data_IF_292987757234
#
_entry.id   IF_292987757234
#
_cell.length_a   1.000
_cell.length_b   1.000
_cell.length_c   1.000
_cell.angle_alpha   90.00
_cell.angle_beta   90.00
_cell.angle_gamma   90.00
#
_symmetry.space_group_name_H-M   'P 1'
#
loop_
_entity.id
_entity.type
_entity.pdbx_description
1 polymer ?
#
# COMPACT_ATOMS: atom_id res chain seq x y z
N UNK A 1 -39.32 -44.22 58.90
CA UNK A 1 -38.66 -42.95 58.63
C UNK A 1 -37.78 -42.92 57.20
N UNK A 2 -38.43 -43.95 56.42
CA UNK A 2 -36.77 -44.31 54.79
C UNK A 2 -38.12 -44.47 53.58
N UNK A 3 -39.20 -44.25 53.56
CA UNK A 3 -39.84 -44.66 52.58
C UNK A 3 -40.60 -43.63 52.00
N UNK A 4 -40.71 -41.95 52.70
CA UNK A 4 -41.05 -40.81 52.81
C UNK A 4 -40.02 -39.98 51.76
N UNK A 5 -38.93 -40.12 52.03
CA UNK A 5 -38.07 -39.84 51.22
C UNK A 5 -37.15 -40.07 50.14
N UNK A 6 -37.77 -41.08 49.90
CA UNK A 6 -37.46 -41.92 48.36
C UNK A 6 -38.62 -41.43 47.41
N UNK A 7 -39.78 -40.83 48.12
CA UNK A 7 -40.63 -40.57 47.12
C UNK A 7 -40.44 -39.02 46.53
N UNK A 8 -40.18 -38.67 47.68
CA UNK A 8 -40.20 -36.86 47.71
C UNK A 8 -38.53 -36.58 46.38
N UNK A 9 -37.47 -37.42 46.38
CA UNK A 9 -36.67 -37.53 45.32
C UNK A 9 -36.89 -37.73 43.96
N UNK A 10 -37.76 -38.91 43.87
CA UNK A 10 -37.90 -38.96 42.95
C UNK A 10 -39.19 -38.06 41.83
N UNK A 11 -39.65 -37.69 42.66
CA UNK A 11 -41.30 -36.57 42.06
C UNK A 11 -39.91 -35.08 41.75
N UNK A 12 -39.05 -34.93 42.75
CA UNK A 12 -38.26 -33.66 42.28
C UNK A 12 -37.45 -33.80 40.98
N UNK A 13 -36.42 -35.19 40.96
CA UNK A 13 -36.15 -35.53 39.81
C UNK A 13 -36.89 -35.74 38.84
N UNK A 14 -38.20 -35.87 38.73
CA UNK A 14 -38.88 -36.17 37.62
C UNK A 14 -39.30 -34.54 37.14
N UNK A 15 -39.37 -33.60 38.30
CA UNK A 15 -39.67 -32.06 37.82
C UNK A 15 -38.84 -31.18 37.34
N UNK A 16 -37.50 -31.83 37.36
CA UNK A 16 -36.73 -31.13 36.92
C UNK A 16 -36.42 -31.75 35.68
N UNK A 17 -36.25 -32.82 35.73
CA UNK A 17 -36.25 -33.33 33.98
C UNK A 17 -37.15 -33.23 32.89
N UNK A 18 -38.69 -32.58 33.84
CA UNK A 18 -39.73 -32.10 32.71
C UNK A 18 -39.65 -30.64 32.74
N UNK A 19 -39.33 -29.96 33.77
CA UNK A 19 -38.78 -28.16 33.39
C UNK A 19 -37.16 -28.37 32.58
N UNK A 20 -36.61 -29.20 32.41
CA UNK A 20 -35.44 -29.19 31.87
C UNK A 20 -35.59 -29.02 29.83
N UNK A 21 -36.72 -30.11 29.76
CA UNK A 21 -37.28 -31.09 28.81
C UNK A 21 -38.52 -29.50 27.58
N UNK A 22 -39.13 -28.45 29.18
CA UNK A 22 -40.22 -27.23 28.65
C UNK A 22 -38.77 -26.14 28.31
N UNK A 23 -37.72 -26.00 29.41
CA UNK A 23 -37.16 -25.10 28.93
C UNK A 23 -36.33 -25.11 27.65
N UNK A 24 -36.12 -26.40 27.33
CA UNK A 24 -35.43 -26.93 26.14
C UNK A 24 -36.36 -26.54 24.83
N UNK A 25 -37.45 -27.04 24.95
CA UNK A 25 -38.45 -27.12 24.07
C UNK A 25 -38.69 -25.07 23.95
N UNK A 26 -38.61 -24.53 24.81
CA UNK A 26 -39.02 -23.02 24.45
C UNK A 26 -38.05 -22.55 23.83
N UNK A 27 -37.02 -22.92 24.46
CA UNK A 27 -35.70 -22.32 23.37
C UNK A 27 -35.63 -22.50 22.06
N UNK A 28 -35.80 -23.66 21.72
CA UNK A 28 -36.29 -24.49 20.28
C UNK A 28 -37.54 -23.80 19.66
N UNK A 29 -38.55 -23.13 20.30
CA UNK A 29 -39.09 -22.24 19.36
C UNK A 29 -38.87 -20.96 19.58
N UNK A 30 -38.34 -20.61 20.30
CA UNK A 30 -37.64 -19.09 20.42
C UNK A 30 -36.68 -18.91 19.07
N UNK A 31 -35.48 -20.06 19.36
CA UNK A 31 -34.57 -19.83 17.77
C UNK A 31 -35.35 -19.90 16.49
N UNK A 32 -36.80 -21.31 16.66
CA UNK A 32 -37.35 -20.88 15.51
C UNK A 32 -38.11 -19.82 14.84
N UNK A 33 -38.74 -19.30 15.91
CA UNK A 33 -39.85 -17.72 15.88
C UNK A 33 -38.79 -16.64 15.47
N UNK A 34 -37.03 -16.86 15.93
CA UNK A 34 -36.40 -15.78 15.44
C UNK A 34 -35.77 -15.89 14.00
N UNK A 35 -35.61 -17.37 13.30
CA UNK A 35 -35.01 -18.09 12.42
C UNK A 35 -36.17 -17.51 11.35
N UNK A 36 -37.43 -17.59 11.43
CA UNK A 36 -39.08 -16.91 10.72
C UNK A 36 -38.54 -15.52 10.57
N UNK A 37 -38.73 -14.69 11.70
CA UNK A 37 -38.58 -13.24 11.71
C UNK A 37 -37.43 -12.67 10.91
N UNK A 38 -35.71 -13.26 10.88
CA UNK A 38 -34.86 -13.24 9.86
C UNK A 38 -35.49 -13.60 8.51
N UNK A 39 -35.68 -14.46 8.53
CA UNK A 39 -36.00 -14.99 6.60
C UNK A 39 -36.94 -13.76 6.43
N UNK A 40 -38.12 -13.74 7.02
CA UNK A 40 -38.83 -12.82 6.65
C UNK A 40 -38.73 -11.05 6.59
N UNK A 41 -37.74 -10.43 7.17
CA UNK A 41 -36.65 -9.42 7.03
C UNK A 41 -36.13 -9.61 6.18
N UNK A 42 -35.04 -10.86 5.69
CA UNK A 42 -34.51 -11.03 4.74
C UNK A 42 -35.05 -11.03 3.23
N UNK A 43 -36.05 -11.39 2.91
CA UNK A 43 -37.34 -11.66 2.28
C UNK A 43 -37.79 -10.49 1.87
N UNK A 44 -37.67 -9.31 2.72
CA UNK A 44 -38.50 -7.66 2.37
C UNK A 44 -37.34 -6.94 1.77
N UNK A 45 -35.94 -7.33 2.82
CA UNK A 45 -34.87 -6.30 1.90
C UNK A 45 -34.35 -6.74 0.72
N UNK A 46 -34.26 -8.19 0.27
CA UNK A 46 -34.58 -8.38 -1.06
C UNK A 46 -35.48 -8.13 -1.98
N UNK A 47 -36.42 -7.62 -1.22
CA UNK A 47 -37.45 -7.00 -2.42
C UNK A 47 -37.19 -5.62 -2.53
N UNK A 48 -36.95 -4.69 -1.39
CA UNK A 48 -35.82 -3.64 -1.66
C UNK A 48 -34.95 -3.17 -2.40
N UNK A 49 -33.74 -4.10 -2.23
CA UNK A 49 -32.30 -4.60 -3.39
C UNK A 49 -32.99 -4.65 -4.29
N UNK A 50 -34.13 -5.73 -5.03
CA UNK A 50 -34.51 -5.29 -6.21
C UNK A 50 -35.07 -4.20 -7.03
N UNK A 51 -36.18 -3.66 -6.19
CA UNK A 51 -36.80 -2.60 -6.53
C UNK A 51 -35.47 -1.22 -6.94
N UNK A 52 -34.67 -0.85 -6.14
CA UNK A 52 -33.44 -0.01 -5.95
C UNK A 52 -32.52 -0.85 -7.20
N UNK A 53 -32.13 -1.89 -7.73
CA UNK A 53 -31.24 -2.02 -8.53
C UNK A 53 -32.48 -2.06 -10.01
N UNK A 54 -33.62 -2.12 -10.29
CA UNK A 54 -34.40 -2.16 -10.85
C UNK A 54 -34.47 -0.51 -11.79
N UNK A 55 -34.25 0.52 -10.81
CA UNK A 55 -34.37 2.12 -10.87
C UNK A 55 -33.22 2.56 -11.14
N UNK A 56 -32.29 1.87 -10.69
CA UNK A 56 -30.76 2.28 -11.03
C UNK A 56 -30.39 1.91 -12.29
N UNK A 57 -30.56 0.64 -12.75
CA UNK A 57 -30.42 0.02 -13.98
C UNK A 57 -31.33 0.47 -15.15
N UNK A 58 -32.43 1.86 -14.47
CA UNK A 58 -33.46 2.14 -15.66
C UNK A 58 -32.60 3.60 -15.98
N UNK A 59 -32.03 4.19 -14.70
CA UNK A 59 -31.38 5.63 -15.01
C UNK A 59 -29.98 5.70 -15.65
N UNK A 60 -29.07 4.27 -15.56
CA UNK A 60 -28.25 4.10 -16.12
C UNK A 60 -28.51 3.68 -17.92
N UNK A 61 -29.22 3.15 -18.08
CA UNK A 61 -29.95 2.69 -19.40
C UNK A 61 -30.03 4.26 -20.11
N UNK A 62 -31.09 5.09 -19.31
CA UNK A 62 -31.46 6.16 -20.15
C UNK A 62 -30.60 7.16 -20.62
N UNK A 63 -28.79 6.93 -19.65
CA UNK A 63 -28.00 7.77 -19.42
C UNK A 63 -27.15 7.50 -20.60
N UNK A 64 -26.49 6.17 -20.51
CA UNK A 64 -25.49 5.56 -21.68
C UNK A 64 -26.19 4.91 -23.09
N UNK A 65 -27.57 4.32 -22.31
CA UNK A 65 -28.33 3.70 -24.14
C UNK A 65 -29.61 4.86 -24.17
N UNK A 66 -29.53 5.96 -24.77
CA UNK A 66 -30.22 6.62 -24.98
C UNK A 66 -31.03 6.29 -26.98
N UNK A 67 -32.27 6.21 -26.65
CA UNK A 67 -33.18 5.55 -27.69
C UNK A 67 -32.60 6.86 -29.14
N UNK A 68 -32.21 7.71 -28.94
CA UNK A 68 -31.97 9.06 -29.99
C UNK A 68 -30.42 9.23 -30.03
N UNK A 69 -30.26 9.94 -31.42
CA UNK A 69 -28.77 10.21 -31.44
C UNK A 69 -28.72 11.57 -31.16
N UNK A 70 -28.76 12.21 -29.83
CA UNK A 70 -28.74 13.21 -28.66
C UNK A 70 -27.06 13.46 -29.54
N UNK A 71 -26.94 14.69 -29.84
CA UNK A 71 -25.61 15.63 -29.74
C UNK A 71 -24.96 14.75 -28.55
N UNK A 72 -23.48 14.31 -29.41
CA UNK A 72 -22.26 13.37 -29.33
C UNK A 72 -21.59 14.12 -27.88
N UNK A 73 -22.11 14.30 -26.46
CA UNK A 73 -21.72 15.07 -25.38
C UNK A 73 -20.32 13.86 -25.24
N UNK A 74 -18.80 14.05 -25.48
CA UNK A 74 -18.05 13.18 -25.44
C UNK A 74 -17.83 12.73 -23.64
N UNK A 75 -17.95 11.86 -22.93
CA UNK A 75 -17.94 11.65 -21.93
C UNK A 75 -16.03 11.58 -21.77
N UNK A 76 -15.26 12.22 -20.86
CA UNK A 76 -14.11 12.55 -20.85
C UNK A 76 -13.54 11.49 -19.87
N UNK A 77 -14.58 11.23 -18.28
CA UNK A 77 -13.86 10.29 -17.68
C UNK A 77 -15.58 9.90 -17.44
N UNK A 78 -15.43 8.36 -16.59
CA UNK A 78 -16.52 7.55 -16.68
C UNK A 78 -15.86 6.57 -14.95
N UNK A 79 -16.76 6.51 -14.15
CA UNK A 79 -16.65 5.91 -13.24
C UNK A 79 -17.94 5.04 -13.32
N UNK A 80 -17.99 3.87 -13.23
CA UNK A 80 -19.08 2.52 -13.53
C UNK A 80 -19.12 2.01 -12.00
N UNK A 81 -20.10 1.81 -11.41
CA UNK A 81 -20.11 0.83 -9.98
C UNK A 81 -20.98 0.36 -10.22
N UNK A 82 -21.24 -1.43 -10.31
CA UNK A 82 -22.50 -2.05 -10.38
C UNK A 82 -22.39 -3.26 -9.75
N UNK A 83 -23.46 -4.17 -9.66
CA UNK A 83 -23.57 -5.40 -8.71
C UNK A 83 -23.24 -6.33 -9.57
N UNK A 84 -23.11 -7.46 -9.43
CA UNK A 84 -23.29 -8.52 -10.14
C UNK A 84 -23.53 -8.88 -11.88
N UNK A 85 -23.52 -9.96 -12.09
CA UNK A 85 -24.09 -10.70 -13.59
C UNK A 85 -25.31 -9.84 -13.91
N UNK A 86 -25.39 -8.14 -14.02
CA UNK A 86 -26.43 -7.55 -15.18
C UNK A 86 -25.89 -8.06 -16.07
N UNK A 87 -26.84 -8.03 -17.35
CA UNK A 87 -26.81 -8.40 -18.79
C UNK A 87 -26.71 -7.22 -19.11
N UNK A 88 -27.01 -5.97 -18.89
CA UNK A 88 -26.40 -4.61 -18.97
C UNK A 88 -25.35 -4.68 -19.18
N UNK A 89 -24.38 -5.26 -18.50
CA UNK A 89 -22.93 -4.64 -17.90
C UNK A 89 -21.94 -4.44 -19.38
N UNK A 90 -21.90 -5.45 -20.08
CA UNK A 90 -21.26 -5.48 -21.33
C UNK A 90 -21.78 -4.48 -22.15
N UNK A 91 -23.01 -3.83 -22.28
CA UNK A 91 -23.78 -2.65 -23.49
C UNK A 91 -23.48 -1.91 -22.56
N UNK A 92 -23.65 -1.47 -21.47
CA UNK A 92 -23.09 0.07 -20.42
C UNK A 92 -21.53 0.07 -21.31
N UNK A 93 -20.43 -0.66 -20.86
CA UNK A 93 -19.08 -0.40 -20.88
C UNK A 93 -19.06 -0.25 -22.78
N UNK A 94 -19.42 -1.25 -23.77
CA UNK A 94 -19.69 -1.26 -24.91
C UNK A 94 -20.03 0.25 -25.38
N UNK A 95 -20.87 0.56 -24.82
CA UNK A 95 -21.88 2.05 -24.91
C UNK A 95 -20.32 2.71 -24.91
N UNK A 96 -20.39 3.08 -23.48
CA UNK A 96 -19.27 4.09 -22.89
C UNK A 96 -17.84 4.27 -23.43
N UNK A 97 -17.37 3.06 -24.27
CA UNK A 97 -16.17 3.15 -24.56
C UNK A 97 -16.26 3.57 -26.28
N UNK A 98 -17.38 3.16 -26.80
CA UNK A 98 -17.52 2.47 -28.22
C UNK A 98 -18.22 3.90 -28.65
N UNK A 99 -19.25 4.55 -28.19
CA UNK A 99 -20.31 5.13 -28.50
C UNK A 99 -19.67 6.76 -28.12
N UNK A 100 -19.33 6.87 -27.02
CA UNK A 100 -19.47 7.80 -26.00
C UNK A 100 -17.98 8.65 -25.98
N UNK A 101 -16.55 7.68 -26.35
CA UNK A 101 -15.46 7.73 -26.62
C UNK A 101 -15.23 8.10 -24.95
N UNK A 102 -15.21 7.38 -24.41
CA UNK A 102 -14.78 7.82 -22.49
C UNK A 102 -12.98 7.13 -23.28
N UNK A 103 -12.11 8.49 -22.51
CA UNK A 103 -11.13 8.19 -22.91
C UNK A 103 -10.46 7.64 -21.00
N UNK A 104 -10.97 7.53 -19.60
CA UNK A 104 -10.84 7.21 -18.40
C UNK A 104 -11.85 6.55 -17.52
N UNK A 105 -11.86 5.23 -17.89
CA UNK A 105 -12.45 4.66 -17.09
C UNK A 105 -12.20 3.53 -16.34
N UNK A 106 -13.23 3.86 -15.01
CA UNK A 106 -13.39 3.23 -13.85
C UNK A 106 -14.38 2.10 -13.54
N UNK A 107 -14.40 0.83 -13.41
CA UNK A 107 -15.11 -0.12 -13.22
C UNK A 107 -15.08 -0.90 -12.16
N UNK A 108 -15.93 -0.78 -11.67
CA UNK A 108 -16.25 -1.47 -9.77
C UNK A 108 -17.31 -2.45 -9.86
N UNK A 109 -17.20 -3.70 -9.37
CA UNK A 109 -18.09 -4.46 -9.51
C UNK A 109 -18.23 -5.40 -8.46
N UNK A 110 -19.03 -5.24 -7.75
CA UNK A 110 -19.60 -5.68 -6.38
C UNK A 110 -20.37 -6.42 -6.62
N UNK A 111 -19.70 -7.65 -5.02
CA UNK A 111 -19.85 -9.20 -4.83
C UNK A 111 -19.90 -10.18 -6.08
N UNK A 112 -19.29 -9.98 -6.69
CA UNK A 112 -19.71 -10.80 -8.60
C UNK A 112 -18.41 -11.02 -8.87
N UNK A 113 -17.53 -11.46 -9.58
CA UNK A 113 -16.44 -11.90 -10.73
C UNK A 113 -17.35 -11.56 -11.80
N UNK A 114 -17.12 -10.40 -12.57
CA UNK A 114 -17.77 -10.33 -13.72
C UNK A 114 -16.49 -10.45 -15.02
N UNK A 115 -16.61 -11.21 -16.41
CA UNK A 115 -15.74 -11.27 -17.42
C UNK A 115 -16.36 -10.17 -18.53
N UNK A 116 -15.33 -9.58 -19.25
CA UNK A 116 -15.93 -8.70 -20.72
C UNK A 116 -15.30 -8.89 -21.24
N UNK A 117 -15.97 -9.46 -22.40
CA UNK A 117 -15.38 -9.40 -23.71
C UNK A 117 -14.85 -8.37 -24.20
N UNK A 118 -13.32 -7.76 -23.80
CA UNK A 118 -12.82 -6.30 -24.93
C UNK A 118 -12.80 -6.44 -26.21
N UNK A 119 -12.91 -8.03 -26.98
CA UNK A 119 -12.67 -7.91 -28.46
C UNK A 119 -14.10 -7.01 -28.98
N UNK A 120 -15.30 -7.03 -28.30
CA UNK A 120 -16.07 -6.17 -28.48
C UNK A 120 -15.99 -4.98 -29.06
N UNK A 121 -14.80 -4.06 -28.04
CA UNK A 121 -14.67 -2.72 -28.82
C UNK A 121 -13.83 -2.60 -29.97
N UNK A 122 -13.28 -4.07 -30.51
CA UNK A 122 -12.56 -3.80 -31.34
C UNK A 122 -13.35 -3.45 -33.04
N UNK A 123 -14.59 -3.59 -32.99
CA UNK A 123 -15.88 -3.17 -33.90
C UNK A 123 -15.75 -1.83 -33.86
N UNK A 124 -15.60 -1.08 -32.55
CA UNK A 124 -16.18 0.35 -32.32
C UNK A 124 -14.90 1.33 -32.87
N UNK A 125 -15.80 1.95 -33.97
CA UNK A 125 -14.60 3.19 -35.01
C UNK A 125 -14.04 4.32 -33.37
N UNK A 126 -14.63 4.52 -32.82
CA UNK A 126 -14.15 5.73 -31.99
C UNK A 126 -13.74 5.58 -30.30
N UNK A 127 -13.20 4.17 -30.30
CA UNK A 127 -12.30 3.78 -29.22
C UNK A 127 -11.31 4.92 -28.88
N UNK A 128 -11.57 5.50 -27.72
CA UNK A 128 -10.16 6.34 -27.25
C UNK A 128 -9.95 6.31 -25.88
N UNK A 129 -10.01 5.05 -25.17
CA UNK A 129 -9.35 4.88 -24.22
C UNK A 129 -8.06 4.68 -23.52
N UNK A 130 -7.65 5.06 -22.80
CA UNK A 130 -6.26 5.50 -22.53
C UNK A 130 -5.97 4.98 -21.14
N UNK A 131 -6.56 5.24 -19.95
CA UNK A 131 -6.83 4.59 -18.51
C UNK A 131 -8.08 3.89 -18.49
N UNK A 132 -7.33 2.61 -17.89
CA UNK A 132 -8.42 1.48 -17.50
C UNK A 132 -8.31 1.36 -16.04
N UNK A 133 -9.54 1.42 -15.34
CA UNK A 133 -9.39 0.80 -13.85
C UNK A 133 -10.40 -0.47 -13.60
N UNK A 134 -10.04 -1.34 -13.34
CA UNK A 134 -10.60 -2.54 -13.34
C UNK A 134 -10.44 -3.23 -11.24
N UNK A 135 -11.86 -3.40 -11.11
CA UNK A 135 -12.25 -4.17 -9.66
C UNK A 135 -12.89 -5.02 -9.89
N UNK A 136 -12.27 -6.93 -9.31
CA UNK A 136 -13.49 -7.56 -9.46
C UNK A 136 -13.83 -7.94 -10.83
N UNK A 137 -12.81 -7.71 -11.58
CA UNK A 137 -13.16 -7.97 -13.36
C UNK A 137 -12.16 -8.45 -13.86
N UNK A 138 -12.40 -10.16 -14.23
CA UNK A 138 -12.23 -11.16 -14.64
C UNK A 138 -11.38 -10.50 -16.67
N UNK A 139 -10.26 -10.62 -16.53
CA UNK A 139 -9.80 -10.14 -17.94
C UNK A 139 -8.78 -11.29 -19.27
N UNK A 140 -9.09 -12.67 -18.80
CA UNK A 140 -8.45 -13.27 -19.33
C UNK A 140 -8.02 -13.21 -20.99
N UNK A 141 -8.95 -12.16 -21.67
CA UNK A 141 -8.25 -12.70 -23.20
C UNK A 141 -8.19 -10.80 -23.72
N UNK A 142 -8.56 -10.33 -22.61
CA UNK A 142 -8.54 -8.72 -22.85
C UNK A 142 -7.16 -8.33 -23.54
N UNK A 143 -6.34 -8.97 -23.14
CA UNK A 143 -4.93 -8.47 -24.41
C UNK A 143 -4.55 -8.31 -25.51
N UNK A 144 -5.70 -9.57 -26.02
CA UNK A 144 -5.93 -9.64 -27.56
C UNK A 144 -6.44 -8.74 -27.86
N UNK A 145 -7.03 -7.37 -27.42
CA UNK A 145 -8.04 -6.62 -27.33
C UNK A 145 -7.15 -5.17 -28.53
N UNK A 146 -7.21 -4.72 -29.65
CA UNK A 146 -6.80 -3.42 -30.29
C UNK A 146 -6.85 -2.62 -28.87
N UNK A 147 -7.62 -2.56 -28.49
CA UNK A 147 -8.11 -1.33 -27.57
C UNK A 147 -7.53 -1.46 -26.64
N UNK A 148 -7.19 -2.50 -25.62
CA UNK A 148 -6.72 -2.88 -24.85
C UNK A 148 -4.94 -2.60 -24.80
N UNK A 149 -4.25 -3.17 -25.97
CA UNK A 149 -3.01 -2.66 -26.59
C UNK A 149 -2.83 -1.49 -26.54
N UNK A 150 -3.77 -0.24 -26.94
CA UNK A 150 -3.47 0.92 -26.91
C UNK A 150 -3.51 1.76 -25.52
N UNK A 151 -3.83 1.03 -24.52
CA UNK A 151 -3.54 1.40 -23.21
C UNK A 151 -2.92 2.08 -22.69
N UNK A 152 -2.41 3.05 -22.18
CA UNK A 152 -1.29 3.87 -21.17
C UNK A 152 -1.18 3.75 -20.03
N UNK A 153 -2.59 3.59 -19.36
CA UNK A 153 -2.36 2.87 -17.94
C UNK A 153 -3.62 2.44 -17.71
N UNK A 154 -3.10 1.36 -16.80
CA UNK A 154 -3.79 0.57 -16.07
C UNK A 154 -3.86 -0.04 -14.62
N UNK A 155 -5.05 0.18 -14.12
CA UNK A 155 -5.12 0.05 -12.71
C UNK A 155 -5.87 -1.23 -12.50
N UNK A 156 -5.48 -2.62 -11.60
CA UNK A 156 -6.17 -3.69 -11.58
C UNK A 156 -6.24 -3.88 -9.89
N UNK A 157 -7.39 -3.91 -9.44
CA UNK A 157 -7.91 -4.06 -8.28
C UNK A 157 -8.98 -5.58 -7.61
N UNK A 158 -8.00 -5.87 -6.68
CA UNK A 158 -9.09 -7.45 -5.65
C UNK A 158 -9.69 -8.48 -6.81
N UNK A 159 -9.34 -9.65 -7.26
CA UNK A 159 -9.38 -10.63 -7.86
C UNK A 159 -9.51 -10.28 -9.21
N UNK A 160 -8.97 -9.49 -9.56
CA UNK A 160 -8.95 -8.84 -11.07
C UNK A 160 -7.77 -9.49 -11.65
N UNK A 161 -6.39 -10.08 -11.30
CA UNK A 161 -5.77 -11.01 -11.67
C UNK A 161 -4.78 -11.83 -10.99
N UNK A 162 -4.56 -12.83 -11.55
CA UNK A 162 -3.46 -13.83 -10.47
C UNK A 162 -2.35 -13.41 -11.13
N UNK A 163 -1.12 -13.12 -10.89
CA UNK A 163 0.38 -12.95 -10.75
C UNK A 163 0.75 -13.05 -11.97
N UNK A 164 0.46 -14.63 -12.59
CA UNK A 164 0.64 -15.29 -13.79
C UNK A 164 0.30 -14.32 -15.09
N UNK A 165 -0.62 -13.86 -15.01
CA UNK A 165 -1.14 -12.74 -16.43
C UNK A 165 -0.79 -11.45 -16.25
N UNK A 166 -0.21 -11.08 -15.30
CA UNK A 166 0.23 -9.36 -15.22
C UNK A 166 1.94 -9.95 -16.51
N UNK A 167 2.00 -10.92 -16.76
CA UNK A 167 2.89 -10.57 -17.80
C UNK A 167 2.80 -11.13 -18.93
N UNK A 168 1.38 -11.38 -19.15
CA UNK A 168 0.68 -11.31 -20.47
C UNK A 168 0.10 -9.97 -20.80
N UNK A 169 -0.78 -9.27 -20.20
CA UNK A 169 -0.69 -8.01 -19.85
C UNK A 169 0.64 -7.47 -20.53
N UNK A 170 1.47 -7.11 -19.76
CA UNK A 170 2.54 -6.28 -20.58
C UNK A 170 3.19 -6.30 -21.58
N UNK A 171 3.09 -7.83 -21.96
CA UNK A 171 3.80 -8.45 -23.61
C UNK A 171 3.20 -7.67 -24.56
N UNK A 172 1.18 -7.93 -24.47
CA UNK A 172 0.59 -7.44 -25.48
C UNK A 172 0.37 -6.01 -25.55
N UNK A 173 0.29 -5.13 -24.23
CA UNK A 173 -0.20 -4.04 -24.27
C UNK A 173 1.30 -2.94 -24.51
N UNK A 174 1.59 -2.94 -25.65
CA UNK A 174 2.85 -2.57 -25.78
C UNK A 174 3.07 -0.50 -25.51
N UNK A 175 1.84 -0.19 -26.03
CA UNK A 175 2.06 1.27 -25.34
C UNK A 175 1.69 1.50 -23.59
N UNK A 176 1.60 0.68 -22.48
CA UNK A 176 1.01 0.90 -21.12
C UNK A 176 2.61 1.64 -20.46
N UNK A 177 2.48 2.68 -20.17
CA UNK A 177 3.43 3.41 -19.26
C UNK A 177 3.50 3.09 -17.87
N UNK A 178 2.15 2.88 -17.25
CA UNK A 178 1.50 2.99 -15.64
C UNK A 178 0.95 1.50 -15.97
N UNK A 179 1.52 0.95 -14.63
CA UNK A 179 0.55 -0.23 -14.43
C UNK A 179 1.05 -0.15 -12.93
N UNK A 180 -0.56 -0.78 -12.24
CA UNK A 180 -0.72 -0.61 -10.80
C UNK A 180 -1.12 -1.55 -10.29
N UNK A 181 -1.10 -2.88 -9.63
CA UNK A 181 -1.37 -3.96 -8.97
C UNK A 181 -2.04 -3.99 -7.61
N UNK A 182 -3.83 -3.49 -7.46
CA UNK A 182 -3.92 -3.69 -5.76
C UNK A 182 -4.68 -5.05 -5.31
N UNK A 183 -4.25 -5.89 -4.29
CA UNK A 183 -5.00 -6.93 -4.16
C UNK A 183 -4.93 -7.82 -4.95
N UNK A 184 -3.26 -8.17 -5.21
CA UNK A 184 -3.76 -9.56 -6.30
C UNK A 184 -3.04 -10.79 -5.46
N UNK A 185 -3.67 -12.04 -5.75
CA UNK A 185 -3.14 -13.03 -5.14
C UNK A 185 -3.47 -13.75 -4.03
N UNK A 186 -3.33 -14.61 -4.23
CA UNK A 186 -3.82 -15.56 -2.64
C UNK A 186 -2.52 -16.55 -2.27
N UNK A 187 -1.61 -16.59 -3.56
CA UNK A 187 -0.40 -17.32 -3.09
C UNK A 187 0.94 -16.49 -3.03
N UNK A 188 2.18 -16.90 -2.14
CA UNK A 188 3.39 -16.38 -2.08
C UNK A 188 4.03 -16.55 -3.25
N UNK A 189 3.75 -16.53 -4.65
CA UNK A 189 4.68 -17.24 -5.79
C UNK A 189 5.34 -15.79 -5.75
N UNK A 190 6.58 -16.10 -6.31
CA UNK A 190 7.22 -15.29 -7.36
C UNK A 190 7.10 -14.71 -8.49
N UNK A 191 7.09 -13.28 -8.52
CA UNK A 191 6.61 -12.38 -9.28
C UNK A 191 7.80 -11.74 -10.40
N UNK A 192 8.01 -12.89 -11.75
CA UNK A 192 8.93 -12.36 -12.84
C UNK A 192 8.64 -11.63 -13.07
N UNK A 193 8.94 -10.28 -13.92
CA UNK A 193 8.55 -9.54 -14.93
C UNK A 193 9.46 -9.46 -16.13
N UNK A 194 9.73 -9.79 -17.04
CA UNK A 194 10.56 -10.15 -18.17
C UNK A 194 9.74 -9.85 -19.37
N UNK A 195 10.04 -8.57 -19.69
CA UNK A 195 8.79 -7.57 -21.18
C UNK A 195 9.92 -6.26 -21.81
N UNK A 196 11.18 -7.14 -22.49
CA UNK A 196 12.19 -6.30 -22.93
C UNK A 196 11.64 -5.29 -24.16
N UNK A 197 10.57 -5.51 -24.26
CA UNK A 197 10.13 -4.43 -25.16
C UNK A 197 8.91 -3.09 -25.19
N UNK A 198 8.97 -3.75 -23.38
CA UNK A 198 7.69 -2.80 -22.88
C UNK A 198 7.70 -1.19 -22.87
N UNK A 199 7.13 -0.27 -22.53
CA UNK A 199 7.55 1.07 -22.72
C UNK A 199 6.72 1.55 -21.37
N UNK A 200 6.81 0.37 -20.18
CA UNK A 200 6.66 0.56 -18.64
C UNK A 200 7.60 1.47 -17.93
N UNK A 201 6.55 2.48 -17.58
CA UNK A 201 7.47 3.47 -17.00
C UNK A 201 7.44 3.53 -15.52
N UNK A 202 6.37 2.85 -15.41
CA UNK A 202 5.94 2.97 -13.64
C UNK A 202 5.23 2.00 -12.82
N UNK A 203 5.88 1.20 -12.28
CA UNK A 203 5.16 -0.27 -11.69
C UNK A 203 4.59 0.25 -10.28
N UNK A 204 3.80 -0.47 -9.96
CA UNK A 204 3.09 0.16 -8.13
C UNK A 204 2.49 -1.64 -8.43
N UNK A 205 2.51 -1.87 -7.07
CA UNK A 205 2.40 -3.33 -6.26
C UNK A 205 1.92 -2.59 -5.14
N UNK A 206 0.42 -2.80 -4.49
CA UNK A 206 -0.58 -2.33 -3.61
C UNK A 206 -0.73 -3.29 -2.96
N UNK A 207 -0.59 -4.05 -1.74
CA UNK A 207 -0.72 -4.55 -0.56
C UNK A 207 -0.92 -6.62 -1.44
N UNK A 208 0.06 -6.42 -2.66
CA UNK A 208 0.00 -8.29 -3.24
C UNK A 208 1.01 -8.95 -2.67
N UNK A 209 0.29 -9.89 -2.30
CA UNK A 209 0.80 -11.41 -1.52
C UNK A 209 2.37 -11.94 -2.74
N UNK A 210 3.33 -11.35 -2.74
CA UNK A 210 4.01 -11.77 -3.51
C UNK A 210 5.42 -11.81 -2.81
N UNK A 211 6.12 -13.02 -2.41
CA UNK A 211 7.06 -13.55 -1.48
C UNK A 211 8.67 -12.41 -2.44
N UNK A 212 8.50 -13.01 -3.73
CA UNK A 212 9.95 -12.37 -3.97
C UNK A 212 9.32 -11.44 -6.08
N UNK A 213 10.37 -10.68 -6.13
CA UNK A 213 10.39 -9.56 -7.23
C UNK A 213 11.43 -9.29 -8.29
N UNK A 214 11.27 -9.96 -9.23
CA UNK A 214 12.45 -10.13 -9.69
C UNK A 214 11.67 -9.05 -11.16
N UNK A 215 12.75 -7.78 -11.00
CA UNK A 215 12.49 -6.62 -12.47
C UNK A 215 14.05 -7.10 -13.97
N UNK A 216 13.40 -7.72 -14.64
CA UNK A 216 14.28 -8.40 -15.51
C UNK A 216 14.22 -7.61 -17.35
N UNK A 217 15.37 -7.09 -17.74
CA UNK A 217 14.71 -6.54 -19.35
C UNK A 217 13.88 -5.44 -19.09
N UNK A 218 13.93 -4.90 -18.62
CA UNK A 218 12.79 -3.16 -18.50
C UNK A 218 13.63 -1.93 -18.71
N UNK A 219 13.90 -1.92 -20.23
CA UNK A 219 14.45 -1.00 -20.71
C UNK A 219 13.89 0.95 -20.19
N UNK A 220 12.60 1.27 -19.76
CA UNK A 220 12.08 2.34 -19.51
C UNK A 220 11.54 2.28 -18.84
N UNK A 221 11.67 1.86 -17.45
CA UNK A 221 11.02 1.38 -16.46
C UNK A 221 11.86 2.62 -15.02
N UNK A 222 10.98 3.49 -15.22
CA UNK A 222 11.77 4.87 -14.54
C UNK A 222 11.21 5.08 -12.52
N UNK A 223 10.30 4.37 -12.35
CA UNK A 223 9.61 4.29 -10.60
C UNK A 223 9.16 2.99 -10.61
N UNK A 224 9.21 2.69 -9.46
CA UNK A 224 8.82 0.88 -8.94
C UNK A 224 8.44 1.42 -7.26
N UNK A 225 6.99 1.15 -7.22
CA UNK A 225 6.69 0.86 -5.92
C UNK A 225 5.67 -0.20 -5.59
N UNK A 226 6.21 -0.25 -4.09
CA UNK A 226 5.49 -1.62 -3.42
C UNK A 226 5.02 -1.21 -2.10
N UNK A 227 3.93 -1.53 -2.05
CA UNK A 227 3.02 -1.58 -0.65
C UNK A 227 2.52 -3.23 -0.02
N UNK A 228 2.70 -3.57 1.21
CA UNK A 228 2.69 -4.53 1.80
C UNK A 228 3.11 -5.48 2.33
N UNK A 229 3.31 -6.55 2.42
CA UNK A 229 4.65 -7.71 3.25
C UNK A 229 5.67 -7.45 2.37
N UNK A 230 7.14 -7.59 3.35
CA UNK A 230 8.32 -7.61 3.00
C UNK A 230 8.38 -8.68 2.01
N UNK A 231 9.00 -7.59 0.69
CA UNK A 231 9.89 -8.79 -0.60
C UNK A 231 11.22 -8.67 -0.40
N UNK A 232 11.75 -9.85 -1.21
CA UNK A 232 12.92 -9.70 -1.99
C UNK A 232 12.65 -9.21 -3.31
N UNK A 233 13.73 -8.31 -3.72
CA UNK A 233 13.62 -7.61 -4.83
C UNK A 233 15.37 -7.83 -5.66
N UNK A 234 14.91 -8.25 -7.00
CA UNK A 234 16.03 -8.70 -7.67
C UNK A 234 16.43 -7.62 -8.69
N UNK A 235 16.93 -7.09 -9.07
CA UNK A 235 17.27 -6.57 -10.28
C UNK A 235 18.37 -6.94 -11.36
N UNK A 236 17.81 -6.81 -12.28
CA UNK A 236 18.85 -6.90 -13.69
C UNK A 236 18.71 -5.67 -14.39
N UNK A 237 18.87 -5.89 -15.77
CA UNK A 237 19.10 -4.84 -17.07
C UNK A 237 17.28 -3.79 -17.10
N UNK A 238 17.87 -2.85 -15.57
CA UNK A 238 17.10 -1.80 -15.08
C UNK A 238 17.43 -0.40 -15.55
N UNK A 239 18.41 -0.22 -16.77
CA UNK A 239 19.19 0.93 -16.61
C UNK A 239 18.20 2.62 -16.00
N UNK A 240 17.07 2.54 -16.55
CA UNK A 240 16.39 4.21 -16.41
C UNK A 240 15.78 3.72 -14.99
N UNK A 241 16.07 2.72 -14.05
CA UNK A 241 14.96 2.71 -12.68
C UNK A 241 15.82 4.00 -11.65
N UNK A 242 14.97 5.39 -11.35
CA UNK A 242 15.51 6.12 -10.86
C UNK A 242 14.95 6.17 -9.51
N UNK A 243 13.37 6.24 -9.45
CA UNK A 243 12.47 5.58 -7.96
C UNK A 243 12.15 4.86 -7.23
N UNK A 244 12.14 4.52 -6.32
CA UNK A 244 12.03 3.39 -5.45
C UNK A 244 11.39 4.13 -3.97
N UNK A 245 9.89 3.05 -3.94
CA UNK A 245 9.21 3.35 -3.24
C UNK A 245 8.64 2.36 -2.25
N UNK A 246 9.18 1.98 -1.20
CA UNK A 246 8.49 0.74 -0.47
C UNK A 246 8.06 1.02 1.18
N UNK A 247 6.83 0.38 0.97
CA UNK A 247 5.85 0.78 2.21
C UNK A 247 5.59 -0.70 2.38
N UNK A 248 6.72 -1.18 3.76
CA UNK A 248 6.17 -2.62 4.55
C UNK A 248 5.40 -2.34 5.39
N UNK A 249 4.73 -3.12 5.33
CA UNK A 249 3.75 -3.76 6.88
C UNK A 249 3.85 -4.77 7.01
N UNK A 250 4.26 -5.17 8.99
CA UNK A 250 4.30 -6.20 9.28
C UNK A 250 2.92 -6.97 9.78
N UNK A 251 2.35 -7.68 8.79
CA UNK A 251 1.21 -8.29 9.51
C UNK A 251 1.51 -9.72 10.58
N UNK A 252 0.26 -9.70 11.18
CA UNK A 252 0.63 -10.39 12.49
C UNK A 252 0.85 -12.17 12.81
N UNK A 253 0.81 -12.63 11.65
CA UNK A 253 1.33 -14.08 11.34
C UNK A 253 2.41 -14.40 11.14
N UNK A 254 3.78 -13.55 10.62
CA UNK A 254 4.85 -13.70 10.30
C UNK A 254 5.15 -13.64 11.46
N UNK A 255 5.04 -13.10 12.31
CA UNK A 255 5.67 -13.11 13.62
C UNK A 255 6.31 -14.47 14.16
N UNK A 256 5.29 -15.56 13.86
CA UNK A 256 5.91 -16.70 13.90
C UNK A 256 7.02 -17.31 13.63
N UNK A 257 7.63 -17.48 12.63
CA UNK A 257 9.03 -16.88 12.07
C UNK A 257 9.87 -15.90 12.44
N UNK A 258 10.41 -15.75 12.63
CA UNK A 258 11.58 -14.67 13.47
C UNK A 258 12.37 -14.21 11.77
N UNK A 259 11.75 -14.54 10.86
CA UNK A 259 13.08 -13.95 9.48
C UNK A 259 12.94 -12.37 9.33
N UNK A 260 13.91 -12.14 10.26
CA UNK A 260 14.53 -10.75 9.88
C UNK A 260 14.56 -10.21 8.51
N UNK A 261 13.84 -9.52 7.58
CA UNK A 261 14.48 -9.27 6.42
C UNK A 261 15.76 -7.96 6.04
N UNK A 262 16.62 -8.96 5.67
CA UNK A 262 18.13 -8.23 5.91
C UNK A 262 17.42 -6.81 4.61
N UNK A 263 17.98 -5.44 5.13
CA UNK A 263 18.21 -4.77 3.69
C UNK A 263 18.92 -5.06 2.69
N UNK A 264 20.46 -5.79 3.12
CA UNK A 264 21.04 -6.22 1.57
C UNK A 264 19.86 -7.21 0.59
N UNK A 265 18.66 -7.91 1.13
CA UNK A 265 18.06 -8.48 0.44
C UNK A 265 16.86 -7.69 -0.50
N UNK A 266 16.80 -6.32 -0.08
CA UNK A 266 16.30 -5.78 -1.27
C UNK A 266 16.98 -4.81 -2.51
N UNK A 267 18.58 -5.12 -2.11
CA UNK A 267 19.36 -5.14 -3.32
C UNK A 267 20.03 -5.60 -3.97
N UNK A 268 19.48 -6.98 -3.95
CA UNK A 268 20.44 -7.98 -4.90
C UNK A 268 20.40 -8.14 -6.15
N UNK A 269 21.30 -8.14 -6.62
CA UNK A 269 22.35 -7.68 -8.35
C UNK A 269 23.14 -6.58 -8.54
N UNK A 270 23.12 -5.98 -9.24
CA UNK A 270 24.09 -4.55 -9.54
C UNK A 270 23.08 -3.72 -9.51
N UNK A 271 22.79 -2.85 -8.51
CA UNK A 271 21.74 -1.21 -8.29
C UNK A 271 21.31 -0.87 -9.37
N UNK A 272 20.20 -0.61 -9.78
CA UNK A 272 20.34 0.59 -10.58
C UNK A 272 20.59 2.03 -10.50
N UNK A 273 21.09 2.47 -11.46
CA UNK A 273 21.25 4.71 -10.39
C UNK A 273 19.96 5.11 -10.67
N UNK A 274 20.06 4.39 -9.18
CA UNK A 274 18.66 5.32 -8.14
C UNK A 274 19.21 6.36 -7.94
N UNK A 275 18.25 7.81 -8.46
CA UNK A 275 18.05 8.74 -7.41
C UNK A 275 17.62 8.99 -5.95
N UNK A 276 15.90 8.27 -6.24
CA UNK A 276 15.29 8.66 -5.09
C UNK A 276 15.32 6.74 -4.20
N UNK A 277 15.16 7.32 -2.86
CA UNK A 277 14.48 5.83 -2.55
C UNK A 277 13.88 6.40 -1.12
N UNK A 278 12.63 5.83 -1.44
CA UNK A 278 11.93 6.00 -0.13
C UNK A 278 11.28 4.45 0.69
N UNK A 279 11.59 4.59 1.99
CA UNK A 279 11.30 3.15 3.06
C UNK A 279 10.57 3.65 3.83
N UNK A 280 8.94 3.27 3.69
CA UNK A 280 8.08 3.25 4.96
C UNK A 280 8.17 1.80 5.61
N UNK A 281 8.40 2.02 6.53
CA UNK A 281 8.31 0.95 7.85
C UNK A 281 7.43 0.61 8.63
N UNK A 282 6.61 -0.61 8.77
CA UNK A 282 5.44 -0.51 9.66
C UNK A 282 5.30 -1.71 10.80
N UNK A 283 5.55 -1.75 12.05
CA UNK A 283 5.70 -2.77 12.55
C UNK A 283 5.65 -2.72 14.49
N UNK A 284 6.09 -3.52 14.95
CA UNK A 284 5.85 -3.40 16.25
C UNK A 284 7.36 -3.64 16.88
N UNK A 285 8.00 -3.81 16.38
CA UNK A 285 9.46 -4.67 17.01
C UNK A 285 9.61 -4.61 15.35
N UNK A 286 11.51 -4.49 15.87
CA UNK A 286 12.47 -3.99 14.09
C UNK A 286 12.66 -5.61 14.02
N UNK A 287 11.97 -5.50 12.71
CA UNK A 287 12.35 -6.82 11.90
C UNK A 287 12.94 -6.54 10.93
N UNK A 288 13.82 -5.66 10.88
CA UNK A 288 14.79 -4.77 9.30
C UNK A 288 16.14 -5.43 10.03
N UNK A 289 17.25 -6.35 9.47
CA UNK A 289 18.16 -6.50 10.07
C UNK A 289 19.20 -5.99 9.24
N UNK A 290 20.34 -5.03 9.88
CA UNK A 290 21.38 -4.19 10.00
C UNK A 290 22.52 -5.25 9.13
N UNK A 291 22.56 -5.18 7.76
CA UNK A 291 23.22 -6.16 6.69
C UNK A 291 24.09 -5.12 5.72
N UNK A 292 25.61 -5.31 5.83
CA UNK A 292 26.13 -5.10 4.80
C UNK A 292 25.70 -4.74 3.53
N UNK A 293 25.22 -3.75 3.16
CA UNK A 293 25.06 -3.27 1.69
C UNK A 293 26.24 -3.72 0.68
N UNK A 294 26.18 -4.79 -0.31
CA UNK A 294 27.51 -4.97 -0.59
C UNK A 294 27.39 -4.02 -2.00
N UNK A 295 26.34 -3.45 -2.21
CA UNK A 295 25.95 -2.81 -3.84
C UNK A 295 26.37 -1.55 -3.19
N UNK A 296 26.89 -0.45 -4.01
CA UNK A 296 26.77 0.90 -3.72
C UNK A 296 26.18 1.84 -4.45
N UNK A 297 24.97 2.26 -3.35
CA UNK A 297 23.55 3.18 -4.07
C UNK A 297 24.74 4.73 -4.36
N UNK A 298 25.56 4.42 -5.64
CA UNK A 298 26.40 5.49 -6.51
C UNK A 298 25.65 7.00 -6.59
N UNK A 299 24.34 6.55 -7.16
CA UNK A 299 23.71 7.36 -7.60
C UNK A 299 22.30 8.49 -6.92
N UNK A 300 22.31 7.92 -5.60
CA UNK A 300 21.11 8.48 -4.63
C UNK A 300 21.12 9.39 -4.27
N UNK A 301 20.62 10.13 -4.87
CA UNK A 301 20.41 11.68 -4.20
C UNK A 301 19.71 11.96 -3.12
N UNK A 302 18.45 11.34 -2.76
CA UNK A 302 17.34 11.62 -2.21
C UNK A 302 17.46 10.46 -1.00
N UNK A 303 17.25 10.08 0.00
CA UNK A 303 16.53 9.14 1.30
C UNK A 303 15.88 9.15 2.47
N UNK A 304 14.57 8.78 2.20
CA UNK A 304 13.32 9.00 2.68
C UNK A 304 13.09 7.97 4.27
N UNK A 305 13.03 7.82 5.22
CA UNK A 305 12.29 6.62 5.84
C UNK A 305 11.51 7.29 6.54
N UNK A 306 10.31 6.38 6.86
CA UNK A 306 9.49 6.63 7.06
C UNK A 306 8.93 5.24 8.28
N UNK A 307 8.30 5.79 9.12
CA UNK A 307 7.87 5.27 10.56
C UNK A 307 8.68 4.62 11.67
N UNK A 308 9.93 5.22 11.32
CA UNK A 308 11.40 4.61 12.24
C UNK A 308 10.39 4.85 13.72
N UNK A 309 10.33 3.71 14.87
CA UNK A 309 10.18 3.47 15.95
C UNK A 309 11.42 3.77 16.75
N UNK A 310 10.81 4.45 18.13
CA UNK A 310 11.59 4.68 18.81
C UNK A 310 12.74 3.08 19.52
N UNK A 311 12.33 2.38 19.81
CA UNK A 311 12.92 1.38 20.22
C UNK A 311 13.92 0.60 18.91
N UNK A 312 13.77 1.14 17.54
CA UNK A 312 14.89 0.69 16.66
C UNK A 312 15.95 1.04 16.74
N UNK A 313 17.19 0.61 16.89
CA UNK A 313 18.49 1.26 16.71
C UNK A 313 18.73 2.16 15.42
N UNK A 314 19.37 3.21 14.89
CA UNK A 314 19.44 3.98 14.00
C UNK A 314 20.48 3.17 13.35
N UNK A 315 21.33 2.37 13.42
CA UNK A 315 22.73 2.44 13.14
C UNK A 315 22.59 1.85 11.86
N UNK A 316 21.54 0.92 11.37
CA UNK A 316 21.07 0.31 9.68
C UNK A 316 20.83 2.01 8.94
N UNK A 317 20.42 3.28 9.44
CA UNK A 317 20.30 4.44 8.90
C UNK A 317 21.75 4.69 7.99
N UNK A 318 22.79 4.59 9.47
CA UNK A 318 23.90 5.15 9.71
C UNK A 318 24.84 4.34 8.11
N UNK A 319 24.48 2.81 8.22
CA UNK A 319 24.91 1.93 7.50
C UNK A 319 24.23 2.17 5.87
N UNK A 320 23.21 2.21 5.67
CA UNK A 320 22.42 2.89 4.35
C UNK A 320 23.13 4.41 3.96
N UNK A 321 23.62 5.36 4.59
CA UNK A 321 24.40 6.09 4.00
C UNK A 321 25.88 6.07 3.80
N UNK A 322 26.07 5.09 4.73
CA UNK A 322 27.32 4.33 4.08
C UNK A 322 27.81 3.70 2.86
N UNK A 323 26.45 3.75 2.63
CA UNK A 323 26.19 2.95 1.02
C UNK A 323 25.97 4.02 -0.05
N UNK A 324 25.72 4.99 0.21
CA UNK A 324 25.25 6.21 -0.87
C UNK A 324 25.91 7.45 -0.55
N UNK A 325 27.17 7.66 -1.27
CA UNK A 325 27.80 8.43 -1.33
C UNK A 325 27.73 9.92 -2.07
N UNK A 326 26.54 9.65 -2.92
CA UNK A 326 26.08 11.12 -3.74
C UNK A 326 24.97 11.45 -2.57
N UNK A 327 24.60 11.24 -1.37
CA UNK A 327 23.91 11.48 -1.08
C UNK A 327 23.37 12.91 -0.96
N UNK A 328 22.35 14.11 -1.31
CA UNK A 328 22.17 15.21 -1.17
C UNK A 328 21.23 15.57 -0.03
N UNK A 329 20.12 14.83 0.50
CA UNK A 329 18.94 15.03 1.03
C UNK A 329 18.59 13.83 1.99
N UNK A 330 18.79 14.25 2.94
CA UNK A 330 18.09 13.07 4.01
C UNK A 330 17.11 13.31 4.91
N UNK A 331 15.55 12.76 4.63
CA UNK A 331 14.47 12.44 5.94
C UNK A 331 14.28 11.05 6.30
N UNK A 332 13.82 11.85 7.77
CA UNK A 332 13.77 10.72 8.68
C UNK A 332 12.60 11.30 9.75
N UNK A 333 11.18 10.31 9.71
CA UNK A 333 10.09 10.16 10.02
C UNK A 333 10.16 9.21 11.28
N UNK A 334 10.22 9.96 12.96
CA UNK A 334 10.26 9.57 14.10
C UNK A 334 8.62 9.00 14.29
N UNK A 335 8.29 7.79 15.13
CA UNK A 335 6.78 8.12 15.40
C UNK A 335 7.12 7.52 17.23
N UNK A 336 6.62 8.52 17.54
CA UNK A 336 6.42 8.26 19.05
C UNK A 336 5.30 7.33 19.34
N UNK A 337 5.38 5.65 19.48
CA UNK A 337 4.81 4.59 20.15
C UNK A 337 4.50 5.17 21.41
N UNK A 338 3.21 5.51 22.11
CA UNK A 338 3.14 6.15 23.62
C UNK A 338 2.41 5.05 23.99
N UNK A 339 2.78 3.62 23.72
CA UNK A 339 1.96 2.80 24.53
C UNK A 339 3.03 1.48 25.23
N UNK A 340 4.36 1.73 24.41
CA UNK A 340 5.17 0.24 25.56
C UNK A 340 6.91 0.91 25.40
N UNK A 341 6.83 1.46 26.30
CA UNK A 341 8.06 1.84 26.97
C UNK A 341 8.92 0.64 27.19
N UNK A 342 9.33 -0.51 26.83
CA UNK A 342 10.69 -1.03 26.25
C UNK A 342 11.96 -0.49 26.51
N UNK A 343 12.82 -0.71 27.18
CA UNK A 343 13.99 0.61 27.46
C UNK A 343 14.68 1.00 26.46
N UNK A 344 14.81 2.15 25.71
CA UNK A 344 14.88 2.52 24.97
C UNK A 344 16.62 2.01 24.89
N UNK A 345 17.38 1.38 23.58
CA UNK A 345 18.20 1.44 22.82
C UNK A 345 19.19 2.55 23.15
N UNK A 346 20.19 2.47 24.37
CA UNK A 346 20.66 3.31 24.95
C UNK A 346 22.30 3.26 23.75
N UNK A 347 22.13 4.45 22.67
CA UNK A 347 23.41 4.63 21.78
C UNK A 347 24.49 4.93 22.63
N UNK A 348 24.60 3.66 23.21
CA UNK A 348 26.42 3.34 24.36
C UNK A 348 27.10 2.82 23.05
N UNK A 349 27.44 2.94 21.91
CA UNK A 349 28.26 2.35 20.89
C UNK A 349 28.56 3.60 20.41
N UNK A 350 30.03 4.35 21.03
CA UNK A 350 31.43 4.57 20.19
C UNK A 350 31.65 3.56 19.07
N UNK A 351 30.26 3.22 18.26
CA UNK A 351 31.22 3.21 16.62
C UNK A 351 31.97 4.61 16.01
N UNK A 352 33.13 4.82 15.86
CA UNK A 352 33.74 5.41 15.10
C UNK A 352 33.24 5.57 13.97
N UNK A 353 32.47 5.90 13.36
CA UNK A 353 32.07 5.87 11.84
C UNK A 353 32.38 7.56 11.54
N UNK A 354 33.97 7.13 11.00
CA UNK A 354 35.07 7.95 10.00
C UNK A 354 34.27 8.38 9.30
N UNK A 355 33.28 8.27 8.49
CA UNK A 355 32.91 8.22 7.44
C UNK A 355 31.97 9.56 7.26
N UNK A 356 32.48 10.44 6.19
CA UNK A 356 32.19 11.70 6.49
C UNK A 356 31.08 11.98 4.94
N UNK A 357 30.25 12.48 5.13
CA UNK A 357 28.91 12.73 4.31
C UNK A 357 29.12 13.94 3.25
N UNK A 358 30.54 13.63 2.79
CA UNK A 358 30.66 14.73 1.42
C UNK A 358 29.86 15.61 0.84
N UNK A 359 28.29 14.94 0.64
CA UNK A 359 27.30 15.72 -0.48
C UNK A 359 26.13 15.89 0.16
N UNK A 360 26.03 15.74 1.61
CA UNK A 360 24.70 15.51 2.32
C UNK A 360 24.61 17.41 2.56
N UNK A 361 23.69 18.18 1.83
CA UNK A 361 23.34 19.08 1.93
C UNK A 361 21.68 19.23 2.91
N UNK A 362 20.68 18.83 3.16
CA UNK A 362 19.67 18.88 3.85
C UNK A 362 19.51 17.60 4.65
N UNK A 363 18.99 18.06 5.61
CA UNK A 363 18.38 16.98 6.64
C UNK A 363 16.78 17.44 6.94
N UNK A 364 15.87 16.64 7.08
CA UNK A 364 14.99 16.90 7.55
C UNK A 364 14.34 15.36 8.48
N UNK A 365 14.20 15.77 10.00
CA UNK A 365 13.42 14.92 11.09
C UNK A 365 12.22 15.37 11.18
N UNK A 366 11.27 14.52 11.16
CA UNK A 366 9.63 14.79 11.35
C UNK A 366 8.96 13.83 12.80
N UNK A 367 8.64 14.60 13.13
CA UNK A 367 8.36 13.77 14.72
C UNK A 367 9.34 14.03 15.66
N UNK A 368 10.35 14.79 15.52
CA UNK A 368 11.39 15.13 16.75
C UNK A 368 10.46 15.77 18.08
N UNK A 369 10.86 15.23 18.97
CA UNK A 369 10.50 15.48 20.40
C UNK A 369 11.52 16.08 20.94
N UNK A 370 12.58 16.48 20.33
CA UNK A 370 13.72 16.81 21.71
C UNK A 370 14.37 15.72 22.41
N UNK A 371 14.25 14.10 22.14
CA UNK A 371 14.60 13.26 22.97
C UNK A 371 16.01 12.87 22.70
N UNK A 372 16.48 13.23 24.22
CA UNK A 372 18.23 12.70 23.95
C UNK A 372 18.89 12.03 22.98
N UNK A 373 18.29 11.31 22.60
CA UNK A 373 18.72 10.09 21.67
C UNK A 373 18.38 10.42 19.99
N UNK A 374 17.43 11.23 19.86
CA UNK A 374 17.26 12.31 18.77
C UNK A 374 18.09 12.83 18.44
N UNK A 375 18.34 13.72 19.31
CA UNK A 375 19.72 15.10 19.35
C UNK A 375 20.33 14.58 19.29
N UNK A 376 21.25 13.56 19.88
CA UNK A 376 22.79 12.57 19.34
C UNK A 376 22.49 11.86 18.31
N UNK A 377 21.42 11.61 17.48
CA UNK A 377 21.50 11.11 16.13
C UNK A 377 22.02 12.90 15.27
N UNK A 378 20.83 13.68 15.13
CA UNK A 378 20.92 14.53 14.49
C UNK A 378 22.60 14.75 14.65
N UNK A 379 23.45 15.30 16.03
CA UNK A 379 24.58 15.64 16.13
C UNK A 379 25.42 15.00 15.72
N UNK A 380 25.22 13.94 15.31
CA UNK A 380 26.04 12.96 14.79
C UNK A 380 25.97 12.83 13.40
N UNK A 381 25.17 13.18 12.52
CA UNK A 381 24.72 13.27 11.24
C UNK A 381 25.39 14.98 10.73
N UNK A 382 25.08 16.28 12.02
CA UNK A 382 26.05 17.33 11.50
C UNK A 382 27.28 17.46 11.39
N UNK A 383 27.94 16.05 12.27
CA UNK A 383 29.19 15.86 12.73
C UNK A 383 30.11 15.09 11.68
N UNK A 384 29.28 14.43 11.02
CA UNK A 384 29.61 13.66 9.91
C UNK A 384 29.59 14.39 8.55
N UNK A 385 28.99 15.39 8.77
CA UNK A 385 28.50 16.24 7.27
C UNK A 385 28.74 17.64 6.76
N UNK A 386 30.27 17.89 6.61
CA UNK A 386 31.12 18.74 6.30
C UNK A 386 30.18 20.31 5.77
N UNK A 387 29.36 19.80 4.90
CA UNK A 387 28.80 20.61 3.87
C UNK A 387 27.28 20.68 3.82
N UNK A 388 27.16 20.08 5.53
CA UNK A 388 25.33 20.57 5.80
C UNK A 388 24.74 21.85 5.61
N UNK A 389 23.89 22.51 5.26
CA UNK A 389 23.33 23.50 4.72
C UNK A 389 22.12 24.23 6.00
N UNK A 390 21.02 22.73 5.71
CA UNK A 390 20.05 23.38 6.18
C UNK A 390 19.39 21.62 7.10
N UNK A 391 19.24 21.88 8.55
CA UNK A 391 18.62 21.25 9.54
C UNK A 391 17.18 21.58 9.61
N UNK A 392 16.14 20.65 9.08
CA UNK A 392 14.77 20.89 9.22
C UNK A 392 14.28 19.99 10.45
N UNK A 393 13.78 20.55 11.80
CA UNK A 393 13.41 19.83 12.74
C UNK A 393 11.97 19.96 13.04
N UNK A 394 11.13 18.71 12.54
CA UNK A 394 9.42 19.11 12.43
C UNK A 394 8.60 18.21 13.26
N UNK A 395 7.52 18.51 14.21
CA UNK A 395 6.96 17.38 14.37
C UNK A 395 6.04 17.39 13.22
N UNK A 396 5.04 16.63 13.15
CA UNK A 396 4.10 16.02 12.14
C UNK A 396 4.23 14.48 12.30
N UNK A 397 3.10 13.65 11.18
CA UNK A 397 3.20 12.51 11.10
C UNK A 397 2.63 12.24 9.58
N UNK A 398 3.27 10.90 9.10
CA UNK A 398 3.38 10.07 7.42
C UNK A 398 1.38 9.95 7.33
N UNK A 399 1.32 10.72 6.04
CA UNK A 399 -0.35 10.31 5.85
C UNK A 399 -0.54 9.07 5.01
N UNK A 400 -1.24 7.88 6.17
CA UNK A 400 -1.38 6.51 5.52
C UNK A 400 -2.87 6.29 4.93
N UNK A 401 -2.48 6.79 3.63
CA UNK A 401 -3.77 6.94 2.83
C UNK A 401 -3.82 5.82 1.77
N UNK A 402 -4.91 4.33 2.22
CA UNK A 402 -4.81 3.19 0.71
C UNK A 402 -4.84 3.65 -0.48
N UNK A 403 -5.51 5.14 -0.67
CA UNK A 403 -6.14 5.37 -2.25
C UNK A 403 -4.92 5.86 -3.07
N UNK A 404 -4.01 6.60 -2.24
CA UNK A 404 -2.76 7.29 -2.84
C UNK A 404 -1.75 6.76 -3.81
N UNK A 405 -0.90 7.80 -4.68
CA UNK A 405 -0.09 6.90 -5.81
C UNK A 405 0.85 6.41 -4.43
N UNK A 406 1.49 5.39 -4.48
CA UNK A 406 2.93 4.85 -4.32
C UNK A 406 4.11 5.59 -3.95
N UNK A 407 4.34 6.50 -5.42
CA UNK A 407 5.25 7.47 -5.31
C UNK A 407 5.52 8.64 -4.65
N UNK A 408 6.83 8.91 -3.92
CA UNK A 408 6.31 9.75 -2.70
C UNK A 408 5.43 9.58 -1.19
N UNK A 409 6.12 10.25 -0.31
CA UNK A 409 5.70 10.32 0.91
C UNK A 409 5.17 11.03 1.49
N UNK A 410 3.68 11.73 1.58
CA UNK A 410 3.30 12.86 1.59
C UNK A 410 3.43 13.17 3.90
N UNK A 411 4.19 14.21 3.69
CA UNK A 411 4.72 14.22 5.43
C UNK A 411 3.22 15.57 5.55
N UNK A 412 2.23 15.10 6.80
CA UNK A 412 1.37 16.26 7.27
C UNK A 412 2.39 16.95 8.49
N UNK A 413 3.15 18.43 8.12
CA UNK A 413 3.57 18.91 9.51
C UNK A 413 2.70 19.53 10.51
N UNK A 414 3.28 19.18 11.19
CA UNK A 414 2.26 19.94 12.64
C UNK A 414 3.35 21.01 13.20
N UNK A 415 2.28 22.03 13.76
CA UNK A 415 3.28 22.97 14.07
C UNK A 415 3.47 22.68 15.72
N UNK A 416 4.67 22.28 16.47
CA UNK A 416 4.87 22.45 17.56
C UNK A 416 5.21 23.83 18.28
N UNK A 417 4.40 24.43 19.36
CA UNK A 417 4.76 25.22 20.27
C UNK A 417 6.08 24.89 21.13
N UNK A 418 7.34 25.93 20.83
CA UNK A 418 8.23 25.02 22.05
C UNK A 418 8.03 25.85 22.86
N UNK A 419 8.18 25.73 23.85
CA UNK A 419 9.13 26.49 25.50
C UNK A 419 10.14 26.88 25.20
N UNK A 420 10.39 28.30 25.56
CA UNK A 420 11.62 29.05 24.73
C UNK A 420 13.16 28.03 25.36
N UNK A 421 13.13 28.32 26.84
CA UNK A 421 13.77 27.33 27.40
C UNK A 421 14.23 25.72 26.83
N UNK A 422 13.53 25.05 26.41
CA UNK A 422 13.84 23.79 25.75
C UNK A 422 14.06 23.62 24.39
N UNK A 423 13.36 25.23 23.50
CA UNK A 423 14.45 25.59 22.39
C UNK A 423 15.59 25.42 22.60
N UNK A 424 16.22 26.43 23.32
CA UNK A 424 17.16 26.74 23.74
C UNK A 424 18.35 25.85 23.99
N UNK A 425 17.86 24.94 24.77
CA UNK A 425 18.29 23.59 25.50
C UNK A 425 19.00 22.53 24.41
N UNK A 426 17.45 22.46 23.46
CA UNK A 426 17.84 21.53 21.88
C UNK A 426 19.16 22.40 21.49
N UNK A 427 18.85 23.75 21.19
CA UNK A 427 19.69 24.66 20.27
C UNK A 427 21.25 24.42 20.20
N UNK A 428 21.41 24.35 21.71
CA UNK A 428 22.86 24.64 22.41
C UNK A 428 23.42 22.87 22.09
N UNK A 429 22.75 22.05 22.93
CA UNK A 429 23.44 20.84 22.27
C UNK A 429 23.79 20.29 20.87
N UNK A 430 22.87 20.56 19.89
CA UNK A 430 23.16 20.10 18.58
C UNK A 430 24.11 21.83 17.93
N UNK A 431 24.21 22.71 18.72
CA UNK A 431 25.34 23.13 18.15
C UNK A 431 26.79 22.92 19.08
N UNK A 432 27.06 22.37 20.18
CA UNK A 432 28.11 22.82 20.82
C UNK A 432 28.61 21.95 20.40
N UNK A 433 30.28 22.22 20.23
CA UNK A 433 31.49 21.79 19.34
C UNK A 433 31.79 21.80 18.28
N UNK A 434 30.65 22.49 17.13
CA UNK A 434 29.90 22.47 15.83
C UNK A 434 30.63 23.48 15.40
N UNK A 435 31.57 23.67 14.44
CA UNK A 435 32.47 24.90 13.69
C UNK A 435 31.82 24.74 12.19
N UNK A 436 30.52 25.54 12.20
CA UNK A 436 29.85 25.07 10.60
C UNK A 436 29.63 26.42 10.21
N UNK A 437 30.13 27.02 9.89
CA UNK A 437 29.54 28.89 10.01
C UNK A 437 28.14 28.78 8.70
N UNK A 438 27.86 28.08 7.59
CA UNK A 438 26.94 28.21 6.67
C UNK A 438 25.66 27.31 7.37
N UNK A 439 25.45 26.72 8.43
CA UNK A 439 24.55 25.80 8.47
C UNK A 439 23.28 26.36 9.20
N UNK A 440 22.55 26.05 8.73
CA UNK A 440 21.32 26.40 9.27
C UNK A 440 20.22 25.49 10.01
N UNK A 441 19.78 25.59 11.34
CA UNK A 441 18.84 24.24 11.82
C UNK A 441 17.50 25.04 12.11
N UNK A 442 16.43 24.33 12.27
CA UNK A 442 15.39 25.25 12.05
C UNK A 442 14.55 24.46 12.69
N UNK A 443 13.77 24.87 13.64
CA UNK A 443 13.25 23.85 15.04
C UNK A 443 11.87 24.43 15.03
N UNK A 444 10.76 23.27 14.61
CA UNK A 444 9.20 24.15 14.41
C UNK A 444 8.13 23.19 14.88
#
# INVERSE_FOLDING_TARGET
MVVEAKAGYVAEKNVLNLAGSHAFRDRFFAVNDWMWIVQRLTTHLQRYERWAMRRYVKRVNAFLLPRTNVQQRSIKKLRLQTFGTSNCNDQWVTSAIGRWGVEDLELVIDNSSWCYDFRLLDECKNVRLKRLVLSNCYHHYAPKSLTFQRLTALTLRKECSHISHVCYILRNCVQLKDLSLKYSGHNQDSLHIRVPKSKLKNLQLDNCNVGQVYLTSLPCLEAFACRGQPIELHYSEVPRLRHVSLNFLQTGDNAKDGSLCGLSKLFLGIPPPLEYLALQLRGGQMWIKPAAIRSQLNHLKKLLFANVAMNWDTFWILTLLAAAPALESLHVHFVNNSGKVGAAGSLDVQVEHHQQHHHLKELVVIGFGGAAWQTGFVKQIIQASPILERVHLLDGHVVDDEDRELVGLEIVRRRREWHECERLKVLDELTDGISSPHLKIVLE
#
